data_IF_839421367176
#
_entry.id   IF_839421367176
#
_cell.length_a   1.000
_cell.length_b   1.000
_cell.length_c   1.000
_cell.angle_alpha   90.00
_cell.angle_beta   90.00
_cell.angle_gamma   90.00
#
_symmetry.space_group_name_H-M   'P 1'
#
loop_
_entity.id
_entity.type
_entity.pdbx_description
1 polymer ?
#
# COMPACT_ATOMS: atom_id res chain seq x y z
N UNK A 1 -5.07 -12.16 -12.99
CA UNK A 1 -5.80 -10.57 -12.31
C UNK A 1 -6.19 -9.70 -13.37
N UNK A 2 -5.26 -9.37 -14.33
CA UNK A 2 -5.64 -8.50 -15.09
C UNK A 2 -6.66 -8.97 -16.27
N UNK A 3 -6.97 -9.90 -16.49
CA UNK A 3 -7.98 -10.74 -17.49
C UNK A 3 -9.18 -10.43 -17.13
N UNK A 4 -8.91 -11.02 -15.57
CA UNK A 4 -10.04 -10.71 -15.03
C UNK A 4 -10.68 -9.68 -14.31
N UNK A 5 -10.09 -8.45 -15.12
CA UNK A 5 -10.07 -6.90 -14.62
C UNK A 5 -9.73 -5.97 -13.47
N UNK A 6 -8.73 -6.24 -12.64
CA UNK A 6 -7.92 -5.99 -11.41
C UNK A 6 -6.62 -5.59 -11.86
N UNK A 7 -6.32 -4.52 -11.82
CA UNK A 7 -5.49 -3.77 -11.58
C UNK A 7 -3.91 -4.46 -10.53
N UNK A 8 -2.23 -4.90 -10.71
CA UNK A 8 -1.99 -5.32 -9.66
C UNK A 8 -1.28 -4.47 -9.64
N UNK A 9 -0.75 -4.29 -8.09
CA UNK A 9 0.30 -3.57 -7.70
C UNK A 9 1.59 -5.06 -6.83
N UNK A 10 2.93 -5.00 -7.53
CA UNK A 10 3.46 -6.03 -7.53
C UNK A 10 4.46 -5.49 -6.59
N UNK A 11 4.84 -6.15 -5.09
CA UNK A 11 5.85 -5.60 -4.40
C UNK A 11 6.90 -6.61 -4.10
N UNK A 12 8.05 -6.46 -4.31
CA UNK A 12 9.61 -7.35 -3.87
C UNK A 12 9.64 -6.94 -2.64
N UNK A 13 8.96 -8.76 -1.65
CA UNK A 13 9.95 -8.24 -0.54
C UNK A 13 10.84 -9.15 -0.32
N UNK A 14 11.65 -8.33 0.61
CA UNK A 14 13.14 -7.92 1.53
C UNK A 14 12.98 -7.68 2.83
N UNK A 15 14.02 -8.14 3.75
CA UNK A 15 14.20 -7.28 4.50
C UNK A 15 14.89 -6.01 4.85
N UNK A 16 15.00 -4.85 5.23
CA UNK A 16 15.37 -3.90 5.72
C UNK A 16 16.54 -4.06 5.69
N UNK A 17 17.55 -3.70 4.62
CA UNK A 17 18.86 -4.39 4.36
C UNK A 17 19.65 -3.26 5.15
N UNK A 18 20.79 -3.93 5.58
CA UNK A 18 21.72 -3.12 6.32
C UNK A 18 23.37 -3.25 5.27
N UNK A 19 23.19 -3.77 3.94
CA UNK A 19 23.87 -4.12 3.13
C UNK A 19 23.86 -3.28 2.16
N UNK A 20 24.51 -2.42 1.58
CA UNK A 20 24.79 -1.32 0.27
C UNK A 20 24.24 -2.24 -0.64
N UNK A 21 25.36 -3.86 -1.05
CA UNK A 21 25.12 -4.45 -2.32
C UNK A 21 23.54 -5.06 -2.18
N UNK A 22 23.56 -5.59 -1.43
CA UNK A 22 21.92 -6.09 -1.50
C UNK A 22 20.55 -4.84 -1.31
N UNK A 23 21.21 -3.60 -0.91
CA UNK A 23 19.52 -2.31 -1.85
C UNK A 23 19.93 -2.26 -3.11
N UNK A 24 21.20 -2.74 -4.00
CA UNK A 24 21.48 -2.30 -4.67
C UNK A 24 20.79 -3.21 -6.00
N UNK A 25 20.83 -4.68 -5.30
CA UNK A 25 20.50 -5.96 -5.57
C UNK A 25 18.81 -5.79 -5.92
N UNK A 26 18.39 -5.25 -4.88
CA UNK A 26 16.99 -5.42 -4.59
C UNK A 26 16.49 -4.04 -5.35
N UNK A 27 17.13 -2.95 -5.97
CA UNK A 27 16.48 -1.67 -6.47
C UNK A 27 16.88 -2.24 -8.05
N UNK A 28 17.92 -2.91 -8.78
CA UNK A 28 17.54 -3.98 -9.97
C UNK A 28 16.73 -4.72 -10.19
N UNK A 29 16.23 -5.62 -8.88
CA UNK A 29 15.17 -6.47 -8.57
C UNK A 29 13.67 -5.77 -9.28
N UNK A 30 13.53 -4.17 -8.68
CA UNK A 30 12.45 -3.44 -9.06
C UNK A 30 12.55 -3.17 -10.37
N UNK A 31 13.70 -2.69 -10.91
CA UNK A 31 13.80 -2.38 -12.58
C UNK A 31 13.37 -3.42 -13.64
N UNK A 32 14.30 -4.78 -13.38
CA UNK A 32 13.46 -5.47 -13.86
C UNK A 32 12.04 -6.01 -13.55
N UNK A 33 11.42 -5.75 -12.60
CA UNK A 33 9.70 -5.82 -12.49
C UNK A 33 9.46 -4.83 -13.46
N UNK A 34 9.66 -3.36 -13.42
CA UNK A 34 9.52 -2.29 -14.01
C UNK A 34 9.42 -2.58 -15.69
N UNK A 35 10.33 -3.01 -16.04
CA UNK A 35 10.92 -3.60 -16.71
C UNK A 35 9.60 -4.88 -18.08
N UNK A 36 9.58 -6.08 -16.93
CA UNK A 36 8.64 -7.08 -17.32
C UNK A 36 7.34 -6.25 -17.14
N UNK A 37 6.56 -5.44 -16.24
CA UNK A 37 5.59 -5.06 -16.25
C UNK A 37 5.15 -4.03 -17.85
N UNK A 38 6.28 -3.50 -18.03
CA UNK A 38 6.27 -2.30 -19.83
C UNK A 38 5.76 -3.27 -20.86
N UNK A 39 7.05 -4.25 -21.04
CA UNK A 39 7.36 -5.30 -22.03
C UNK A 39 5.58 -6.14 -22.14
N UNK A 40 5.33 -6.35 -21.24
CA UNK A 40 4.04 -7.18 -21.07
C UNK A 40 2.47 -6.69 -21.14
N UNK A 41 2.46 -4.92 -21.22
CA UNK A 41 1.59 -4.34 -21.84
C UNK A 41 1.05 -4.76 -20.09
N UNK A 42 1.44 -4.90 -19.15
CA UNK A 42 0.04 -5.14 -17.72
C UNK A 42 0.05 -3.91 -17.34
N UNK A 43 -1.65 -4.13 -16.74
CA UNK A 43 -2.30 -2.79 -15.81
C UNK A 43 -1.91 -3.43 -14.16
N UNK A 44 -0.41 -2.74 -14.03
CA UNK A 44 0.18 -2.64 -13.11
C UNK A 44 1.31 -1.29 -12.37
N UNK A 45 1.26 -1.73 -10.96
CA UNK A 45 2.54 -0.95 -10.74
C UNK A 45 3.05 -1.09 -9.44
N UNK A 46 4.33 -1.24 -8.92
CA UNK A 46 5.38 -1.30 -8.17
C UNK A 46 5.04 -0.32 -6.82
N UNK A 47 5.26 -1.18 -5.77
CA UNK A 47 5.68 -1.16 -4.24
C UNK A 47 7.06 -1.36 -3.75
N UNK A 48 7.21 -0.79 -3.02
CA UNK A 48 8.38 -0.73 -2.61
C UNK A 48 8.64 0.41 -1.00
N UNK A 49 9.50 -0.62 -0.05
CA UNK A 49 9.93 -0.34 1.33
C UNK A 49 11.26 0.36 1.40
N UNK A 50 10.85 2.02 1.42
CA UNK A 50 12.43 2.45 1.03
C UNK A 50 14.12 1.92 2.03
N UNK A 51 13.68 1.12 3.57
CA UNK A 51 14.44 0.55 3.71
C UNK A 51 15.23 -0.73 3.07
N UNK A 52 14.11 -1.30 2.21
CA UNK A 52 14.77 -2.21 1.31
C UNK A 52 16.12 -1.78 0.34
N UNK A 53 15.52 -0.53 -0.10
CA UNK A 53 16.38 0.07 -0.78
C UNK A 53 17.92 1.12 -0.43
N UNK A 54 17.72 0.71 1.12
CA UNK A 54 18.84 1.39 1.68
C UNK A 54 18.83 2.51 2.68
N UNK A 55 17.37 3.07 2.68
CA UNK A 55 17.35 4.29 3.62
C UNK A 55 17.87 4.18 5.35
N UNK A 56 17.43 2.97 5.53
CA UNK A 56 18.03 2.61 7.14
C UNK A 56 19.72 2.47 6.87
N UNK A 57 20.37 2.35 5.98
CA UNK A 57 21.95 2.81 6.05
C UNK A 57 22.37 3.68 5.70
N UNK A 58 21.65 4.45 4.74
CA UNK A 58 21.84 6.09 4.31
C UNK A 58 20.69 6.71 3.31
N UNK A 59 19.92 7.51 4.65
CA UNK A 59 19.04 8.10 3.82
C UNK A 59 19.25 8.72 2.30
N UNK A 60 20.30 9.02 1.93
CA UNK A 60 20.76 9.93 0.59
C UNK A 60 20.49 8.43 -0.20
N UNK A 61 21.02 7.48 0.20
CA UNK A 61 21.54 5.95 -0.62
C UNK A 61 20.14 5.72 -1.12
N UNK A 62 18.95 5.30 -0.13
CA UNK A 62 17.40 5.44 0.10
C UNK A 62 17.03 6.06 -1.29
N UNK A 63 17.29 7.25 -1.05
CA UNK A 63 16.92 8.65 -2.12
C UNK A 63 17.13 8.55 -3.34
N UNK A 64 18.38 7.92 -3.98
CA UNK A 64 19.08 7.77 -5.38
C UNK A 64 18.76 6.59 -5.81
N UNK A 65 18.35 5.41 -4.91
CA UNK A 65 17.83 3.95 -5.59
C UNK A 65 16.58 4.44 -6.00
N UNK A 66 15.68 5.29 -4.59
CA UNK A 66 13.88 5.59 -5.60
C UNK A 66 13.93 6.44 -6.34
N UNK A 67 15.33 7.72 -6.62
CA UNK A 67 14.96 8.31 -8.00
C UNK A 67 15.28 7.80 -9.09
N UNK A 68 15.88 6.76 -9.31
CA UNK A 68 16.35 5.70 -10.06
C UNK A 68 15.08 4.60 -10.86
N UNK A 69 14.61 4.29 -9.40
CA UNK A 69 13.09 3.53 -9.73
C UNK A 69 12.29 4.49 -10.07
N UNK A 70 11.72 5.62 -9.33
CA UNK A 70 10.95 6.68 -10.05
C UNK A 70 11.06 7.26 -11.30
N UNK A 71 12.05 7.22 -11.58
CA UNK A 71 12.41 7.56 -13.33
C UNK A 71 12.00 6.63 -14.49
N UNK A 72 12.35 5.24 -14.09
CA UNK A 72 12.47 4.21 -14.98
C UNK A 72 10.82 3.98 -15.38
N UNK A 73 9.89 4.07 -14.22
CA UNK A 73 8.91 4.00 -14.05
C UNK A 73 8.02 5.06 -14.54
N UNK A 74 8.06 6.36 -14.31
CA UNK A 74 7.65 7.34 -15.25
C UNK A 74 8.03 7.17 -16.36
N UNK A 75 9.50 6.79 -17.15
CA UNK A 75 9.21 6.66 -18.78
C UNK A 75 8.66 5.67 -19.24
N UNK A 76 7.81 4.47 -18.30
CA UNK A 76 7.10 2.82 -18.98
C UNK A 76 5.71 3.54 -18.99
N UNK A 77 5.31 5.10 -18.07
CA UNK A 77 4.21 5.51 -17.92
C UNK A 77 3.35 4.70 -16.16
N UNK A 78 4.08 4.00 -15.77
CA UNK A 78 3.67 3.52 -14.37
C UNK A 78 3.86 3.99 -13.19
N UNK A 79 3.21 3.65 -12.15
CA UNK A 79 2.84 4.73 -10.41
C UNK A 79 4.11 3.22 -10.03
N UNK A 80 5.03 4.57 -9.10
CA UNK A 80 5.57 3.99 -8.12
C UNK A 80 4.76 4.29 -6.45
N UNK A 81 4.93 3.16 -5.81
CA UNK A 81 4.08 3.57 -4.38
C UNK A 81 5.27 3.28 -3.37
N UNK A 82 5.44 4.06 -2.86
CA UNK A 82 5.96 4.11 -1.17
C UNK A 82 5.64 3.61 0.18
N UNK A 83 5.52 2.35 0.27
CA UNK A 83 5.26 1.67 1.44
C UNK A 83 5.41 2.23 2.62
N UNK A 84 4.64 2.76 3.58
CA UNK A 84 4.87 3.14 4.82
C UNK A 84 5.25 1.88 5.97
N UNK A 85 6.26 2.11 6.55
CA UNK A 85 6.90 1.16 7.55
C UNK A 85 6.84 1.42 9.06
N UNK A 86 7.67 0.90 9.88
CA UNK A 86 7.22 1.42 11.60
C UNK A 86 7.39 2.83 11.65
N UNK A 87 6.87 3.25 12.92
CA UNK A 87 6.42 4.46 13.34
C UNK A 87 7.65 5.30 13.70
N UNK A 88 9.40 4.68 13.78
CA UNK A 88 10.48 4.69 14.27
C UNK A 88 10.98 5.34 12.58
N UNK A 89 10.07 5.06 11.05
CA UNK A 89 10.55 5.24 10.04
C UNK A 89 9.97 6.21 9.44
N UNK A 90 8.24 6.69 9.93
CA UNK A 90 7.65 7.58 9.39
C UNK A 90 8.24 8.95 8.84
N UNK A 91 8.38 9.84 9.69
CA UNK A 91 9.04 11.01 9.24
C UNK A 91 10.43 10.84 7.92
N UNK A 92 11.16 9.91 8.11
CA UNK A 92 12.47 9.90 6.92
C UNK A 92 11.57 9.65 5.82
N UNK A 93 10.74 8.61 5.68
CA UNK A 93 9.95 8.19 4.91
C UNK A 93 9.30 9.59 3.94
N UNK A 94 8.22 10.41 4.91
CA UNK A 94 7.87 11.61 4.32
C UNK A 94 8.78 12.66 3.49
N UNK A 95 10.02 12.98 4.38
CA UNK A 95 10.99 13.50 3.68
C UNK A 95 11.11 13.30 2.32
N UNK A 96 11.75 12.16 2.12
CA UNK A 96 12.26 11.19 1.48
C UNK A 96 10.76 11.53 -0.21
N UNK A 97 9.72 11.28 0.58
CA UNK A 97 8.73 11.34 -0.35
C UNK A 97 8.38 12.67 -0.89
N UNK A 98 8.96 13.72 -0.21
CA UNK A 98 8.17 15.11 -0.88
C UNK A 98 9.48 15.27 -1.50
N UNK A 99 11.11 15.10 -1.54
CA UNK A 99 11.78 15.21 -2.63
C UNK A 99 12.00 14.76 -3.56
N UNK A 100 11.02 13.17 -3.27
CA UNK A 100 11.10 12.50 -4.77
C UNK A 100 9.64 13.38 -6.03
N UNK A 101 8.67 13.95 -5.25
CA UNK A 101 7.52 14.29 -5.36
C UNK A 101 8.02 16.00 -6.29
N UNK A 102 8.93 16.44 -5.54
CA UNK A 102 10.05 17.76 -6.44
C UNK A 102 10.12 17.51 -8.19
N UNK A 103 10.45 16.47 -8.61
CA UNK A 103 10.89 15.84 -9.39
C UNK A 103 9.66 14.83 -10.30
N UNK A 104 8.98 14.15 -9.21
CA UNK A 104 8.40 12.76 -10.24
C UNK A 104 7.08 12.72 -9.98
N UNK A 105 5.97 12.82 -10.75
CA UNK A 105 4.35 13.15 -10.59
C UNK A 105 4.22 11.88 -10.04
N UNK A 106 4.61 10.64 -10.39
CA UNK A 106 4.62 9.27 -10.65
C UNK A 106 4.37 8.43 -9.11
N UNK A 107 5.05 9.54 -8.22
CA UNK A 107 5.91 8.75 -7.04
C UNK A 107 4.61 8.94 -6.29
N UNK A 108 3.55 7.84 -5.83
CA UNK A 108 2.49 7.69 -4.53
C UNK A 108 3.67 6.95 -3.47
N UNK A 109 2.50 7.34 -2.09
CA UNK A 109 2.75 6.66 -0.53
C UNK A 109 1.63 6.67 0.01
N UNK A 110 1.90 5.83 0.93
CA UNK A 110 0.57 4.97 1.90
C UNK A 110 0.79 5.52 3.17
N UNK A 111 -0.18 5.80 3.54
CA UNK A 111 -0.74 6.61 5.43
C UNK A 111 -1.37 5.33 6.08
N UNK A 112 -0.83 5.51 7.52
CA UNK A 112 -1.25 4.38 8.27
C UNK A 112 -2.01 5.05 9.58
N UNK A 113 -3.56 4.79 8.69
CA UNK A 113 -4.87 5.01 9.98
C UNK A 113 -4.35 5.15 12.09
N UNK A 114 -3.77 3.64 11.81
CA UNK A 114 -3.34 3.60 13.56
C UNK A 114 -2.54 5.39 14.25
N UNK A 115 -1.75 5.74 13.45
CA UNK A 115 -0.98 6.63 13.79
C UNK A 115 -1.61 7.95 14.46
N UNK A 116 -1.43 8.90 15.25
CA UNK A 116 -1.73 10.30 15.58
C UNK A 116 -1.65 11.06 15.05
N UNK A 117 -0.74 11.36 14.28
CA UNK A 117 0.16 12.02 13.11
C UNK A 117 -0.58 12.04 12.03
N UNK A 118 -0.91 11.14 11.25
CA UNK A 118 -1.59 10.65 10.30
C UNK A 118 -3.05 11.78 9.60
N UNK A 119 -3.23 12.61 10.22
CA UNK A 119 -4.47 13.37 9.63
C UNK A 119 -3.80 14.58 9.34
N UNK A 120 -2.86 14.96 9.94
CA UNK A 120 -1.77 15.92 9.79
C UNK A 120 -0.39 15.72 8.58
N UNK A 121 -0.46 14.40 8.54
CA UNK A 121 0.49 14.47 7.44
C UNK A 121 -0.43 14.04 6.27
N UNK A 122 -1.60 13.67 6.33
CA UNK A 122 -2.77 13.66 5.29
C UNK A 122 -2.50 14.96 4.37
N UNK A 123 -2.90 16.02 5.17
CA UNK A 123 -2.52 17.38 4.61
C UNK A 123 -1.40 17.57 3.80
N UNK A 124 -0.35 17.21 4.62
CA UNK A 124 1.05 17.43 4.23
C UNK A 124 1.24 16.43 2.38
N UNK A 125 1.00 15.58 2.48
CA UNK A 125 1.26 14.82 1.30
C UNK A 125 -0.08 15.12 0.27
N UNK A 126 -1.24 16.02 0.84
CA UNK A 126 -2.07 16.54 -0.27
C UNK A 126 -1.69 17.19 -1.46
N UNK A 127 -0.64 18.18 -0.94
CA UNK A 127 -0.18 18.75 -1.60
C UNK A 127 0.85 18.60 -2.86
N UNK A 128 1.17 17.17 -2.86
CA UNK A 128 1.38 16.49 -4.45
C UNK A 128 0.60 15.86 -5.30
N UNK A 129 0.90 15.54 -6.10
CA UNK A 129 0.53 14.89 -7.29
C UNK A 129 -0.19 13.08 -7.46
N UNK A 130 0.96 12.48 -6.26
CA UNK A 130 0.96 11.60 -6.33
C UNK A 130 0.04 10.78 -5.82
N UNK A 131 -0.38 9.41 -5.88
CA UNK A 131 -1.87 8.55 -5.27
C UNK A 131 -1.06 8.52 -3.72
N UNK A 132 -2.65 8.72 -3.31
CA UNK A 132 -2.86 8.27 -1.70
C UNK A 132 -3.25 6.84 -1.56
N UNK A 133 -2.09 5.99 -1.11
CA UNK A 133 -2.90 4.69 -0.44
C UNK A 133 -3.19 4.74 1.44
N UNK A 134 -4.50 4.78 1.43
CA UNK A 134 -4.82 4.60 3.24
C UNK A 134 -5.18 3.21 3.40
N UNK A 135 -4.19 2.60 4.35
CA UNK A 135 -4.29 1.52 5.17
C UNK A 135 -4.69 1.63 7.00
N UNK A 136 -5.11 0.74 7.33
CA UNK A 136 -4.89 0.52 8.79
C UNK A 136 -3.43 0.66 9.53
N UNK A 137 -2.62 0.51 8.98
CA UNK A 137 -1.62 0.42 9.15
C UNK A 137 -1.50 -1.13 10.07
N UNK A 138 -0.41 -1.77 10.09
CA UNK A 138 0.69 -3.20 10.46
C UNK A 138 1.45 -3.41 11.19
N UNK A 139 1.89 -2.26 12.10
CA UNK A 139 3.27 -2.23 12.81
C UNK A 139 2.92 -2.35 14.38
N UNK A 140 3.28 -2.45 14.77
CA UNK A 140 3.41 -2.71 16.64
C UNK A 140 4.19 -1.09 16.64
N UNK A 141 3.22 -0.01 17.59
CA UNK A 141 3.90 1.37 18.06
C UNK A 141 3.40 1.71 19.28
N UNK A 142 3.69 1.97 19.97
CA UNK A 142 3.51 2.74 21.21
C UNK A 142 2.41 3.61 21.40
N UNK A 143 1.28 3.14 22.70
CA UNK A 143 -0.01 3.55 22.21
C UNK A 143 0.21 5.49 22.28
N UNK A 144 1.21 6.12 23.02
CA UNK A 144 0.99 7.50 22.94
C UNK A 144 1.53 7.92 20.93
N UNK A 145 1.98 7.14 20.52
CA UNK A 145 2.47 7.05 18.81
C UNK A 145 0.56 6.57 17.76
N UNK A 146 0.28 5.64 18.38
CA UNK A 146 -1.00 5.05 17.59
C UNK A 146 -1.93 4.73 18.67
N UNK A 147 -2.90 4.45 17.99
CA UNK A 147 -4.47 3.82 18.27
C UNK A 147 -4.25 2.12 18.22
N UNK A 148 -4.74 1.48 19.69
CA UNK A 148 -5.25 -0.02 19.66
C UNK A 148 -5.68 0.00 18.50
N UNK A 149 -6.17 -1.30 18.22
CA UNK A 149 -7.14 -2.26 17.29
C UNK A 149 -8.69 -1.99 18.00
N UNK A 150 -9.40 -2.02 17.55
CA UNK A 150 -11.15 -1.58 17.55
C UNK A 150 -11.16 0.09 16.92
N UNK A 151 -12.46 -0.08 17.84
CA UNK A 151 -13.96 0.99 17.31
C UNK A 151 -12.82 2.53 17.43
N UNK A 152 -11.90 3.09 18.11
CA UNK A 152 -11.29 4.26 17.33
C UNK A 152 -10.50 3.99 16.33
N UNK A 153 -9.78 3.03 16.01
CA UNK A 153 -9.13 2.51 14.88
C UNK A 153 -10.32 3.12 13.83
N UNK A 154 -11.05 1.76 13.94
CA UNK A 154 -11.99 2.27 12.52
C UNK A 154 -12.62 2.82 12.14
N UNK A 155 -13.27 4.00 13.52
CA UNK A 155 -13.53 5.59 13.24
C UNK A 155 -12.04 6.20 12.44
N UNK A 156 -11.18 6.54 12.93
CA UNK A 156 -9.97 6.92 12.39
C UNK A 156 -9.78 6.78 11.06
N UNK A 157 -10.25 5.38 10.56
CA UNK A 157 -10.00 4.68 9.33
C UNK A 157 -11.06 5.65 8.37
N UNK A 158 -12.30 5.79 9.06
CA UNK A 158 -13.60 6.19 8.16
C UNK A 158 -13.46 7.63 8.33
N UNK A 159 -12.74 8.15 8.54
CA UNK A 159 -12.51 9.75 8.66
C UNK A 159 -11.53 10.30 7.89
N UNK A 160 -10.60 9.53 7.66
CA UNK A 160 -9.26 9.47 6.91
C UNK A 160 -9.84 9.20 5.48
N UNK A 161 -10.99 8.16 5.10
CA UNK A 161 -11.51 7.88 4.24
C UNK A 161 -12.11 9.07 3.60
N UNK A 162 -12.99 9.35 4.76
CA UNK A 162 -14.01 10.33 3.64
C UNK A 162 -12.92 11.52 3.47
N UNK A 163 -12.40 12.30 4.46
CA UNK A 163 -11.28 13.56 3.63
C UNK A 163 -10.56 13.10 2.98
N UNK A 164 -10.59 11.78 2.34
CA UNK A 164 -9.14 11.29 1.16
C UNK A 164 -10.03 11.52 -0.30
N UNK A 165 -11.32 10.85 0.45
CA UNK A 165 -12.57 11.05 -0.87
C UNK A 165 -12.86 12.59 -1.23
N UNK A 166 -12.84 13.25 -0.59
CA UNK A 166 -13.83 14.56 -0.37
C UNK A 166 -12.91 15.46 -1.15
N UNK A 167 -11.20 15.11 -0.36
CA UNK A 167 -10.16 15.87 -1.57
C UNK A 167 -10.29 15.91 -3.17
N UNK A 168 -10.72 14.56 -3.83
CA UNK A 168 -10.58 14.12 -4.99
C UNK A 168 -9.23 14.27 -5.51
N UNK A 169 -8.09 13.98 -4.61
CA UNK A 169 -7.33 13.39 -4.99
C UNK A 169 -7.15 12.18 -5.45
N UNK A 170 -5.95 11.38 -6.15
CA UNK A 170 -6.23 10.12 -7.12
C UNK A 170 -5.67 9.37 -5.44
N UNK A 171 -6.61 8.33 -5.30
CA UNK A 171 -6.42 7.27 -3.88
C UNK A 171 -6.87 5.81 -4.24
N UNK A 172 -6.02 5.38 -3.06
CA UNK A 172 -5.99 3.70 -3.04
C UNK A 172 -6.69 3.79 -1.41
N UNK A 173 -8.18 2.88 -1.50
CA UNK A 173 -8.59 2.32 -0.19
C UNK A 173 -8.04 0.91 0.19
N UNK A 174 -7.33 1.11 1.04
CA UNK A 174 -6.25 -0.04 0.97
C UNK A 174 -6.98 -1.07 2.23
N UNK A 175 -7.84 -2.16 2.41
CA UNK A 175 -8.76 -2.85 3.51
C UNK A 175 -8.60 -3.87 3.25
N UNK A 176 -8.88 -5.03 3.89
CA UNK A 176 -9.23 -6.12 4.32
C UNK A 176 -10.05 -6.30 5.26
N UNK A 177 -10.25 -5.34 6.24
CA UNK A 177 -10.94 -5.38 7.34
C UNK A 177 -12.76 -6.06 7.29
N UNK A 178 -13.21 -6.99 7.73
CA UNK A 178 -14.85 -6.75 7.35
C UNK A 178 -15.42 -5.69 8.13
N UNK A 179 -15.25 -5.42 9.28
CA UNK A 179 -15.71 -4.07 9.83
C UNK A 179 -15.99 -2.83 8.98
N UNK A 180 -15.10 -2.47 8.44
CA UNK A 180 -14.29 -1.33 7.33
C UNK A 180 -14.85 -1.40 5.74
N UNK A 181 -15.14 -2.72 5.40
CA UNK A 181 -15.79 -3.33 4.04
C UNK A 181 -16.96 -3.76 4.34
N UNK A 182 -17.54 -3.67 5.29
CA UNK A 182 -19.11 -3.96 5.35
C UNK A 182 -19.57 -2.96 4.48
N UNK A 183 -20.80 -3.33 3.94
CA UNK A 183 -21.53 -3.27 2.86
C UNK A 183 -22.25 -1.40 3.60
N UNK A 184 -22.55 -1.47 4.84
CA UNK A 184 -22.50 -0.13 4.94
C UNK A 184 -21.64 0.79 4.50
N UNK A 185 -20.35 0.34 5.05
CA UNK A 185 -19.46 1.46 4.61
C UNK A 185 -19.12 1.46 3.13
N UNK A 186 -19.26 0.55 2.94
CA UNK A 186 -18.98 0.29 1.26
C UNK A 186 -19.91 1.58 0.33
N UNK A 187 -21.26 1.30 0.77
CA UNK A 187 -22.27 2.08 0.51
C UNK A 187 -22.38 3.23 1.03
N UNK A 188 -21.90 3.53 2.24
CA UNK A 188 -21.58 5.16 2.59
C UNK A 188 -20.24 5.89 1.60
N UNK A 189 -19.51 4.96 1.19
CA UNK A 189 -18.26 5.42 0.78
C UNK A 189 -19.07 6.06 -1.11
N UNK A 190 -19.61 4.93 -1.61
CA UNK A 190 -20.42 4.97 -2.14
C UNK A 190 -21.07 6.38 -2.47
N UNK A 191 -22.12 6.27 -1.78
CA UNK A 191 -23.10 7.30 -1.63
C UNK A 191 -22.34 8.89 -1.32
N UNK A 192 -21.21 8.71 -0.86
CA UNK A 192 -20.62 10.25 -0.70
C UNK A 192 -19.89 10.66 -1.82
N UNK A 193 -19.39 9.24 -3.10
CA UNK A 193 -18.45 10.01 -4.22
C UNK A 193 -19.87 10.14 -5.06
N UNK A 194 -21.17 9.45 -4.94
CA UNK A 194 -22.32 10.20 -5.84
C UNK A 194 -22.64 11.42 -5.69
N UNK A 195 -22.69 11.97 -4.53
CA UNK A 195 -23.31 13.05 -3.81
C UNK A 195 -22.88 14.35 -4.14
N UNK A 196 -21.08 14.30 -3.65
CA UNK A 196 -20.02 15.03 -3.95
C UNK A 196 -19.74 15.18 -5.77
N UNK A 197 -20.21 14.17 -6.42
CA UNK A 197 -19.53 13.81 -7.63
C UNK A 197 -17.76 14.11 -7.94
N UNK A 198 -17.81 13.13 -7.29
CA UNK A 198 -16.14 12.61 -7.65
C UNK A 198 -16.14 11.65 -9.02
N UNK A 199 -14.91 11.85 -9.29
CA UNK A 199 -14.52 11.01 -10.58
C UNK A 199 -14.41 9.83 -10.21
N UNK A 200 -14.87 8.62 -10.49
CA UNK A 200 -14.57 7.23 -10.03
C UNK A 200 -13.35 6.99 -10.46
N UNK A 201 -12.87 7.55 -11.41
CA UNK A 201 -11.48 7.19 -11.92
C UNK A 201 -10.65 7.73 -11.21
N UNK A 202 -10.17 8.36 -10.26
CA UNK A 202 -9.68 8.79 -9.50
C UNK A 202 -9.53 8.02 -8.27
N UNK A 203 -10.07 7.04 -7.78
CA UNK A 203 -10.70 6.01 -6.66
C UNK A 203 -10.65 4.58 -7.25
N UNK A 204 -9.79 4.05 -6.10
CA UNK A 204 -9.17 2.98 -6.51
C UNK A 204 -9.57 1.76 -5.23
N UNK A 205 -10.04 0.63 -4.92
CA UNK A 205 -10.01 -0.13 -3.66
C UNK A 205 -9.02 -1.42 -4.14
N UNK A 206 -8.44 -1.57 -2.82
CA UNK A 206 -7.07 -2.83 -2.83
C UNK A 206 -7.12 -3.48 -2.12
N UNK A 207 -6.67 -4.47 -2.44
CA UNK A 207 -6.71 -6.03 -1.31
C UNK A 207 -5.63 -6.49 -1.56
N UNK A 208 -4.90 -7.40 -0.49
CA UNK A 208 -4.10 -8.46 -0.72
C UNK A 208 -4.67 -9.75 -1.87
N UNK A 209 -3.74 -9.83 -2.05
CA UNK A 209 -3.93 -11.53 -2.73
C UNK A 209 -4.12 -12.60 -2.04
N UNK A 210 -5.13 -13.28 -2.41
CA UNK A 210 -5.96 -14.02 -1.98
C UNK A 210 -6.90 -13.75 -0.27
N UNK A 211 -7.21 -12.59 -0.12
CA UNK A 211 -8.15 -11.95 0.72
C UNK A 211 -9.09 -11.66 -0.28
N UNK A 212 -10.39 -11.99 0.31
CA UNK A 212 -11.75 -11.35 0.14
C UNK A 212 -11.90 -11.13 -1.50
N UNK A 213 -11.87 -11.96 -2.23
CA UNK A 213 -12.14 -11.50 -4.06
C UNK A 213 -13.48 -11.02 -4.29
N UNK A 214 -14.38 -11.72 -3.58
CA UNK A 214 -15.92 -10.30 -3.40
C UNK A 214 -16.30 -9.72 -3.41
N UNK A 215 -15.23 -9.02 -2.17
CA UNK A 215 -15.84 -7.36 -1.89
C UNK A 215 -15.16 -6.60 -3.37
N UNK A 216 -13.81 -6.86 -3.24
CA UNK A 216 -13.40 -6.37 -4.64
C UNK A 216 -14.02 -6.64 -5.93
N UNK A 217 -14.68 -7.87 -5.75
CA UNK A 217 -15.71 -8.17 -6.97
C UNK A 217 -17.40 -6.58 -7.18
N UNK A 218 -17.20 -7.06 -6.27
CA UNK A 218 -18.91 -6.20 -5.72
C UNK A 218 -18.10 -4.28 -5.87
N UNK A 219 -16.95 -4.07 -5.97
CA UNK A 219 -16.69 -2.44 -6.19
C UNK A 219 -16.27 -2.71 -7.69
N UNK A 220 -15.53 -3.33 -8.22
CA UNK A 220 -15.87 -3.33 -9.59
C UNK A 220 -16.81 -3.17 -10.04
N UNK A 221 -17.88 -4.29 -9.67
CA UNK A 221 -19.31 -4.00 -10.20
C UNK A 221 -19.93 -2.73 -9.96
N UNK A 222 -20.18 -1.85 -9.08
CA UNK A 222 -19.94 -0.39 -8.50
C UNK A 222 -19.24 0.59 -9.66
N UNK A 223 -18.38 -0.14 -10.37
CA UNK A 223 -17.74 0.77 -11.48
C UNK A 223 -16.30 1.40 -10.94
N UNK A 224 -15.77 0.84 -9.80
CA UNK A 224 -14.83 1.41 -9.61
C UNK A 224 -13.57 0.57 -10.02
N UNK A 225 -12.20 1.33 -10.28
CA UNK A 225 -10.71 0.96 -10.15
C UNK A 225 -10.65 -0.11 -8.98
N UNK A 226 -10.08 -1.09 -9.27
CA UNK A 226 -9.89 -2.20 -8.38
C UNK A 226 -8.32 -3.06 -8.22
N UNK A 227 -7.79 -2.95 -7.35
CA UNK A 227 -6.16 -3.15 -7.23
C UNK A 227 -6.16 -4.78 -6.55
N UNK A 228 -5.28 -5.45 -6.91
CA UNK A 228 -4.80 -6.55 -5.97
C UNK A 228 -3.01 -6.14 -5.76
N UNK A 229 -3.20 -6.74 -4.56
CA UNK A 229 -1.85 -6.06 -3.76
C UNK A 229 -0.99 -7.65 -3.96
N UNK A 230 0.03 -8.00 -4.46
CA UNK A 230 1.13 -8.90 -4.77
C UNK A 230 1.85 -9.11 -4.58
N UNK A 231 2.77 -9.09 -2.79
CA UNK A 231 4.00 -9.41 -2.78
C UNK A 231 4.77 -10.90 -2.95
N UNK A 232 5.68 -10.49 -3.63
CA UNK A 232 6.70 -11.91 -4.02
C UNK A 232 7.71 -11.64 -3.86
N UNK A 233 8.95 -12.66 -4.12
CA UNK A 233 10.47 -12.59 -3.05
C UNK A 233 10.54 -13.97 -2.42
N UNK A 234 11.69 -14.37 -1.61
CA UNK A 234 11.99 -15.32 -0.87
C UNK A 234 11.90 -15.21 0.37
N UNK A 235 11.26 -13.98 0.70
CA UNK A 235 11.56 -13.57 2.06
C UNK A 235 9.84 -12.98 2.76
N UNK A 236 8.83 -13.91 1.59
CA UNK A 236 7.50 -13.80 1.73
C UNK A 236 6.75 -14.10 2.92
N UNK A 237 7.87 -14.92 3.74
CA UNK A 237 7.32 -15.62 5.18
C UNK A 237 7.02 -14.42 6.10
N UNK A 238 8.01 -13.44 6.57
CA UNK A 238 7.45 -12.35 6.92
C UNK A 238 6.23 -11.60 7.06
N UNK A 239 6.41 -11.61 5.60
CA UNK A 239 5.07 -10.61 5.69
C UNK A 239 3.80 -11.76 6.21
N UNK A 240 3.69 -12.88 6.30
CA UNK A 240 2.56 -14.17 6.37
C UNK A 240 2.64 -13.63 7.99
N UNK A 241 3.72 -14.14 8.67
CA UNK A 241 4.08 -13.86 10.21
C UNK A 241 3.25 -12.52 10.51
N UNK A 242 3.65 -11.11 10.08
CA UNK A 242 3.02 -9.88 10.22
C UNK A 242 1.54 -9.98 9.80
N UNK A 243 0.86 -10.63 8.85
CA UNK A 243 -0.08 -10.70 8.83
C UNK A 243 -0.96 -11.93 9.47
N UNK A 244 -0.27 -13.13 10.44
CA UNK A 244 -0.58 -13.83 11.44
C UNK A 244 -0.72 -13.02 12.97
N UNK A 245 0.06 -12.18 12.95
CA UNK A 245 0.27 -11.28 14.10
C UNK A 245 -0.99 -10.05 13.92
N UNK A 246 -1.26 -9.79 12.99
CA UNK A 246 -2.31 -8.97 12.99
C UNK A 246 -3.98 -9.08 13.37
N UNK A 247 -4.13 -10.45 13.29
CA UNK A 247 -5.40 -11.55 13.89
C UNK A 247 -5.46 -12.61 14.24
N UNK A 248 -5.07 -12.80 15.74
CA UNK A 248 -5.05 -14.11 16.05
C UNK A 248 -5.69 -15.39 15.65
N UNK A 249 -7.21 -15.20 15.37
CA UNK A 249 -8.03 -16.71 14.61
C UNK A 249 -6.84 -16.63 13.05
N UNK A 250 -6.32 -15.89 12.75
CA UNK A 250 -6.03 -16.32 11.28
C UNK A 250 -4.31 -17.56 11.57
N UNK A 251 -3.50 -17.13 12.41
CA UNK A 251 -3.09 -17.88 13.39
C UNK A 251 -3.47 -19.32 13.33
N UNK A 252 -4.49 -19.77 13.83
CA UNK A 252 -5.33 -20.78 14.24
C UNK A 252 -5.28 -21.57 12.61
N UNK A 253 -5.95 -20.48 11.51
CA UNK A 253 -6.45 -20.78 10.52
C UNK A 253 -5.08 -21.34 9.86
N UNK A 254 -4.33 -20.67 9.99
CA UNK A 254 -2.77 -21.14 8.96
C UNK A 254 -2.05 -22.58 9.17
N UNK A 255 -1.80 -22.36 10.73
CA UNK A 255 -1.88 -24.01 11.61
C UNK A 255 -2.70 -24.93 10.84
N UNK A 256 -3.94 -24.57 10.83
CA UNK A 256 -4.56 -26.01 10.49
C UNK A 256 -4.31 -25.83 8.86
N UNK A 257 -4.26 -25.51 8.31
CA UNK A 257 -3.52 -25.50 6.67
C UNK A 257 -2.36 -25.92 6.11
N UNK A 258 -1.50 -25.49 7.41
CA UNK A 258 -0.39 -25.96 7.14
C UNK A 258 -0.39 -27.37 7.57
N UNK A 259 -1.21 -27.87 8.48
CA UNK A 259 -1.42 -29.61 9.12
C UNK A 259 -2.19 -30.23 8.19
N UNK A 260 -2.98 -29.83 7.28
CA UNK A 260 -3.63 -30.41 6.02
C UNK A 260 -2.83 -30.37 4.95
N UNK A 261 -1.85 -29.61 4.19
CA UNK A 261 -0.92 -29.61 3.42
C UNK A 261 0.38 -30.40 3.73
N UNK A 262 0.25 -30.82 5.07
CA UNK A 262 1.28 -32.20 5.76
C UNK A 262 0.66 -33.74 5.47
N UNK A 263 -0.33 -33.80 5.01
CA UNK A 263 -0.51 -35.08 4.61
C UNK A 263 -1.34 -35.17 3.09
N UNK A 264 -0.53 -35.13 2.32
CA UNK A 264 -1.41 -35.17 0.86
C UNK A 264 -0.43 -35.08 -0.43
#
# INVERSE_FOLDING_TARGET
>A
MNQQGFAVTIDYMGESTRDAEMAEQATQEFLNVIQAIAHQNLDSSISLDLSHIGMVIDAELGYKNACTLAKAAQNEGLEMMISMEGVDRTNLILEIHQRLCETFNNVGITLQAYLHRTPDDLERVLQYSGKIRLVKGAYAAPADHAKSRGAELDESYRQLMERLLTSRHPCSIATHDPALLDLASLEHAHRLIQEQKIEPDKIEFEMLKGVTSERLQAMKNYGYHTRVYLPYGREWHLYLCNRLAEHPPNIYQAITDAMKCGYG
#
